data_IF_894395191191
#
_entry.id   IF_894395191191
#
_cell.length_a   1.000
_cell.length_b   1.000
_cell.length_c   1.000
_cell.angle_alpha   90.00
_cell.angle_beta   90.00
_cell.angle_gamma   90.00
#
_symmetry.space_group_name_H-M   'P 1'
#
loop_
_entity.id
_entity.type
_entity.pdbx_description
1 polymer ?
#
# COMPACT_ATOMS: atom_id res chain seq x y z
N UNK A 1 -35.46 -26.76 65.86
CA UNK A 1 -35.82 -26.04 64.56
C UNK A 1 -34.54 -25.19 63.56
N UNK A 2 -33.33 -25.66 63.01
CA UNK A 2 -32.12 -25.03 62.76
C UNK A 2 -32.96 -24.53 61.39
N UNK A 3 -32.80 -23.33 61.23
CA UNK A 3 -32.63 -22.59 59.98
C UNK A 3 -31.34 -22.27 59.05
N UNK A 4 -31.34 -23.24 57.84
CA UNK A 4 -30.20 -22.68 56.87
C UNK A 4 -30.49 -22.02 56.23
N UNK A 5 -28.90 -21.05 56.30
CA UNK A 5 -29.27 -19.98 55.37
C UNK A 5 -28.00 -19.73 54.54
N UNK A 6 -29.04 -20.40 53.60
CA UNK A 6 -28.13 -20.60 52.29
C UNK A 6 -27.89 -18.99 51.06
N UNK A 7 -26.07 -18.77 51.79
CA UNK A 7 -25.64 -17.83 51.12
C UNK A 7 -25.23 -18.14 49.54
N UNK A 8 -25.77 -17.43 48.70
CA UNK A 8 -25.83 -17.40 47.00
C UNK A 8 -25.01 -16.57 47.00
N UNK A 9 -23.91 -16.67 46.37
CA UNK A 9 -22.30 -15.70 46.24
C UNK A 9 -22.74 -15.78 44.51
N UNK A 10 -22.82 -14.48 44.40
CA UNK A 10 -22.77 -13.96 42.82
C UNK A 10 -22.06 -13.94 42.28
N UNK A 11 -21.52 -14.58 41.34
CA UNK A 11 -19.93 -14.67 40.69
C UNK A 11 -20.40 -13.51 39.22
N UNK A 12 -20.11 -12.31 39.79
CA UNK A 12 -19.68 -11.26 38.79
C UNK A 12 -18.99 -11.66 38.06
N UNK A 13 -19.03 -12.10 36.62
CA UNK A 13 -17.77 -12.15 35.64
C UNK A 13 -17.84 -11.01 34.68
N UNK A 14 -17.07 -10.20 35.16
CA UNK A 14 -16.49 -8.92 34.40
C UNK A 14 -15.69 -8.88 32.79
N UNK A 15 -17.08 -9.56 31.79
CA UNK A 15 -16.35 -9.79 30.26
C UNK A 15 -15.68 -8.48 30.53
N UNK A 16 -14.55 -8.24 30.33
CA UNK A 16 -13.72 -6.74 29.71
C UNK A 16 -13.42 -7.61 28.21
N UNK A 17 -14.49 -6.62 27.65
CA UNK A 17 -14.51 -6.75 25.95
C UNK A 17 -13.28 -5.65 25.61
N UNK A 18 -12.30 -6.56 25.42
CA UNK A 18 -10.84 -5.68 24.85
C UNK A 18 -11.87 -5.58 23.66
N UNK A 19 -11.60 -4.17 23.40
CA UNK A 19 -11.56 -3.53 21.70
C UNK A 19 -10.38 -3.39 21.10
N UNK A 20 -9.45 -4.37 21.06
CA UNK A 20 -8.66 -4.04 20.37
C UNK A 20 -8.63 -3.10 18.86
N UNK A 21 -8.44 -1.88 18.84
CA UNK A 21 -8.14 -0.81 18.03
C UNK A 21 -6.90 -1.43 17.51
N UNK A 22 -7.08 -2.14 15.67
CA UNK A 22 -6.21 -2.19 14.65
C UNK A 22 -5.93 -0.97 14.13
N UNK A 23 -4.43 -0.04 15.59
CA UNK A 23 -4.30 0.95 15.01
C UNK A 23 -3.70 0.45 13.96
N UNK A 24 -4.39 0.91 12.48
CA UNK A 24 -3.80 1.17 11.05
C UNK A 24 -2.26 1.59 11.38
N UNK A 25 -1.13 0.85 11.34
CA UNK A 25 -0.21 1.24 11.10
C UNK A 25 0.63 1.94 9.95
N UNK A 26 0.38 3.50 9.69
CA UNK A 26 0.90 4.00 8.79
C UNK A 26 2.11 3.92 8.90
N UNK A 27 2.50 3.18 7.70
CA UNK A 27 4.24 2.82 7.87
C UNK A 27 4.51 4.41 7.18
N UNK A 28 5.83 5.12 7.78
CA UNK A 28 6.39 6.16 7.55
C UNK A 28 7.26 5.84 6.08
N UNK A 29 6.65 7.37 5.20
CA UNK A 29 7.30 6.95 4.04
C UNK A 29 8.91 7.23 3.90
N UNK A 30 9.64 6.05 3.15
CA UNK A 30 10.86 6.11 3.70
C UNK A 30 12.05 7.33 2.54
N UNK A 31 12.49 7.35 2.67
CA UNK A 31 14.13 8.46 1.76
C UNK A 31 14.49 7.30 0.85
N UNK A 32 13.59 7.76 -0.38
CA UNK A 32 13.34 7.05 -1.67
C UNK A 32 14.10 7.55 -3.10
N UNK A 33 14.74 8.47 -2.52
CA UNK A 33 15.02 9.75 -3.76
C UNK A 33 16.15 8.80 -4.15
N UNK A 34 16.83 8.53 -3.35
CA UNK A 34 17.99 8.09 -3.90
C UNK A 34 18.02 6.17 -4.63
N UNK A 35 17.05 6.22 -4.91
CA UNK A 35 16.36 4.55 -5.41
C UNK A 35 16.45 4.55 -6.68
N UNK A 36 16.11 3.14 -7.60
CA UNK A 36 16.36 2.87 -9.20
C UNK A 36 14.87 3.96 -9.51
N UNK A 37 15.10 5.13 -9.78
CA UNK A 37 13.99 5.64 -10.93
C UNK A 37 13.71 5.08 -11.75
N UNK A 38 12.55 4.80 -12.25
CA UNK A 38 11.83 4.82 -13.97
C UNK A 38 11.84 5.55 -14.53
N UNK A 39 11.67 5.49 -16.16
CA UNK A 39 11.15 6.70 -17.09
C UNK A 39 9.80 7.04 -16.80
N UNK A 40 9.34 7.76 -17.47
CA UNK A 40 8.13 8.43 -17.42
C UNK A 40 7.24 7.18 -17.61
N UNK A 41 6.14 7.51 -16.89
CA UNK A 41 4.83 6.95 -17.34
C UNK A 41 3.26 7.81 -16.89
N UNK A 42 2.45 7.24 -18.76
CA UNK A 42 1.37 7.74 -18.14
C UNK A 42 0.25 6.95 -18.01
N UNK A 43 -0.82 7.35 -17.54
CA UNK A 43 -1.81 6.54 -17.00
C UNK A 43 -2.93 7.36 -17.95
N UNK A 44 -3.50 6.93 -18.94
CA UNK A 44 -4.50 8.04 -19.33
C UNK A 44 -5.69 7.48 -19.59
N UNK A 45 -6.12 6.71 -19.01
CA UNK A 45 -7.40 6.56 -18.36
C UNK A 45 -8.17 7.38 -17.31
N UNK A 46 -9.13 8.11 -18.28
CA UNK A 46 -9.90 9.71 -17.05
C UNK A 46 -10.12 8.91 -16.09
N UNK A 47 -10.96 7.52 -15.89
CA UNK A 47 -11.46 7.37 -14.69
C UNK A 47 -10.63 6.70 -13.91
N UNK A 48 -9.80 6.59 -14.43
CA UNK A 48 -8.59 5.89 -12.88
C UNK A 48 -7.98 6.68 -11.76
N UNK A 49 -7.96 6.39 -10.74
CA UNK A 49 -7.88 7.12 -9.62
C UNK A 49 -6.20 7.88 -9.90
N UNK A 50 -5.33 6.70 -10.78
CA UNK A 50 -4.39 7.45 -11.04
C UNK A 50 -3.93 7.85 -12.42
N UNK A 51 -4.83 8.66 -12.34
CA UNK A 51 -5.22 9.17 -14.17
C UNK A 51 -3.86 10.39 -13.80
N UNK A 52 -2.87 10.13 -15.22
CA UNK A 52 -1.67 11.21 -14.82
C UNK A 52 -0.38 10.56 -15.21
N UNK A 53 0.55 11.51 -14.54
CA UNK A 53 2.24 11.22 -14.94
C UNK A 53 2.32 10.06 -13.92
N UNK A 54 3.43 9.30 -13.88
CA UNK A 54 4.00 8.59 -12.66
C UNK A 54 5.45 8.52 -13.06
N UNK A 55 6.11 8.31 -11.59
CA UNK A 55 7.62 7.85 -11.84
C UNK A 55 8.17 7.00 -10.59
N UNK A 56 8.15 5.69 -11.03
CA UNK A 56 8.33 4.47 -10.16
C UNK A 56 9.66 4.57 -9.49
N UNK A 57 9.91 4.34 -8.41
CA UNK A 57 11.10 4.06 -7.36
C UNK A 57 10.95 2.67 -6.98
N UNK A 58 12.20 2.00 -7.18
CA UNK A 58 12.84 0.39 -6.85
C UNK A 58 14.09 0.46 -5.71
N UNK A 59 13.54 -0.26 -4.57
CA UNK A 59 15.07 -0.23 -3.69
C UNK A 59 15.63 -1.57 -4.21
N UNK A 60 16.58 -2.02 -3.88
CA UNK A 60 17.44 -2.76 -4.59
C UNK A 60 17.26 -4.37 -4.27
N UNK A 61 16.08 -4.59 -3.19
CA UNK A 61 15.41 -5.53 -3.14
C UNK A 61 14.68 -6.00 -4.36
N UNK A 62 13.45 -4.48 -4.56
CA UNK A 62 12.80 -4.82 -5.50
C UNK A 62 13.03 -4.84 -6.71
N UNK A 63 14.53 -4.21 -7.47
CA UNK A 63 15.40 -4.52 -9.21
C UNK A 63 15.56 -5.61 -8.25
N UNK A 64 15.80 -6.62 -7.02
CA UNK A 64 16.49 -7.99 -8.01
C UNK A 64 15.14 -8.91 -7.99
N UNK A 65 13.91 -8.03 -7.49
CA UNK A 65 12.24 -9.28 -7.80
C UNK A 65 11.97 -8.77 -9.32
N UNK A 66 12.59 -7.52 -10.04
CA UNK A 66 12.35 -7.18 -11.50
C UNK A 66 12.95 -8.49 -12.09
N UNK A 67 14.18 -8.05 -11.79
CA UNK A 67 15.64 -9.31 -12.60
C UNK A 67 15.04 -10.49 -12.84
N UNK A 68 14.30 -11.32 -11.80
CA UNK A 68 13.87 -12.53 -11.37
C UNK A 68 12.33 -12.65 -11.84
N UNK A 69 11.90 -12.00 -12.43
CA UNK A 69 10.87 -11.89 -13.37
C UNK A 69 9.43 -11.43 -13.00
N UNK A 70 9.62 -10.59 -12.04
CA UNK A 70 8.24 -9.82 -11.13
C UNK A 70 8.16 -10.92 -9.79
N UNK A 71 9.16 -11.59 -9.20
CA UNK A 71 9.34 -12.37 -7.79
C UNK A 71 10.14 -11.59 -6.92
N UNK A 72 9.24 -10.77 -6.17
CA UNK A 72 10.27 -9.65 -4.88
C UNK A 72 10.23 -10.77 -3.83
N UNK A 73 11.79 -10.58 -3.57
CA UNK A 73 12.17 -10.63 -2.12
C UNK A 73 11.17 -10.11 -1.10
N UNK A 74 11.23 -10.97 -0.01
CA UNK A 74 10.65 -10.37 1.25
C UNK A 74 10.99 -9.14 1.64
N UNK A 75 10.31 -7.68 1.91
CA UNK A 75 10.62 -6.64 2.28
C UNK A 75 11.37 -5.47 1.06
N UNK A 76 11.17 -6.47 -0.05
CA UNK A 76 11.28 -5.32 -1.52
C UNK A 76 10.21 -3.95 -1.44
N UNK A 77 10.50 -3.06 -1.72
CA UNK A 77 9.68 -1.46 -1.61
C UNK A 77 9.67 -0.90 -2.86
N UNK A 78 8.21 -0.71 -3.39
CA UNK A 78 8.26 0.51 -4.78
C UNK A 78 7.52 1.58 -4.23
N UNK A 79 7.66 2.87 -5.04
CA UNK A 79 7.07 4.15 -4.88
C UNK A 79 6.77 4.34 -5.83
N UNK A 80 5.65 5.24 -6.01
CA UNK A 80 5.14 5.77 -7.01
C UNK A 80 5.38 7.01 -6.78
N UNK A 81 5.95 7.87 -7.24
CA UNK A 81 5.31 9.35 -7.90
C UNK A 81 4.39 9.65 -8.37
N UNK A 82 2.56 9.79 -7.97
CA UNK A 82 2.09 10.75 -9.04
C UNK A 82 1.70 12.21 -9.29
N UNK A 83 1.69 12.47 -10.41
CA UNK A 83 1.73 14.00 -10.72
C UNK A 83 0.39 14.15 -11.67
N UNK A 84 -0.21 15.30 -11.46
CA UNK A 84 -1.16 16.18 -12.76
C UNK A 84 -1.01 16.05 -13.70
N UNK A 85 -1.46 15.93 -14.74
CA UNK A 85 -1.20 16.32 -16.12
C UNK A 85 -1.27 17.98 -16.27
N UNK A 86 -0.36 19.01 -16.75
CA UNK A 86 -0.09 20.45 -16.68
C UNK A 86 -1.24 20.37 -17.93
N UNK A 87 -2.49 21.51 -17.82
CA UNK A 87 -3.33 21.90 -18.81
C UNK A 87 -3.65 21.42 -19.62
N UNK A 88 -3.86 19.66 -19.59
CA UNK A 88 -4.46 18.91 -20.51
C UNK A 88 -3.30 18.18 -21.38
N UNK A 89 -1.87 19.10 -21.25
CA UNK A 89 -0.72 18.05 -21.99
C UNK A 89 0.08 16.99 -21.60
N UNK A 90 -0.39 16.14 -21.91
CA UNK A 90 0.34 14.54 -21.24
C UNK A 90 1.73 14.63 -21.43
N UNK A 91 2.39 15.02 -22.25
CA UNK A 91 4.40 15.54 -21.97
C UNK A 91 4.36 16.54 -20.80
N UNK A 92 3.59 17.29 -20.37
CA UNK A 92 4.27 17.79 -19.12
C UNK A 92 3.72 17.78 -17.80
N UNK A 93 4.24 17.76 -16.89
CA UNK A 93 4.26 16.94 -15.90
C UNK A 93 3.47 18.34 -14.64
N UNK A 94 2.60 18.34 -14.44
CA UNK A 94 1.97 19.09 -13.17
C UNK A 94 2.42 19.16 -11.90
N UNK A 95 1.52 19.35 -10.97
CA UNK A 95 1.91 19.29 -9.39
C UNK A 95 1.95 17.57 -9.11
N UNK A 96 2.78 17.44 -8.58
CA UNK A 96 2.61 16.19 -7.81
C UNK A 96 1.86 16.05 -6.95
N UNK A 97 0.78 14.89 -6.55
CA UNK A 97 -0.57 14.96 -5.59
C UNK A 97 -0.17 13.81 -4.69
N UNK A 98 0.30 12.98 -4.93
CA UNK A 98 0.46 11.81 -4.12
C UNK A 98 1.50 11.20 -4.49
N UNK A 99 2.29 10.15 -2.95
CA UNK A 99 2.55 9.02 -3.15
C UNK A 99 2.76 7.56 -2.89
N UNK A 100 2.43 6.51 -3.24
CA UNK A 100 1.90 5.34 -3.22
C UNK A 100 3.34 4.26 -2.59
N UNK A 101 3.13 3.52 -1.47
CA UNK A 101 4.24 2.77 -1.15
C UNK A 101 3.61 1.42 -1.63
N UNK A 102 4.53 0.63 -2.05
CA UNK A 102 4.04 -0.87 -1.80
C UNK A 102 5.35 -1.52 -1.16
N UNK A 103 5.04 -2.84 -0.13
CA UNK A 103 6.54 -3.22 0.99
C UNK A 103 5.84 -4.57 0.70
N UNK A 104 6.75 -5.36 0.09
CA UNK A 104 6.19 -6.93 0.31
C UNK A 104 6.43 -7.39 1.75
N UNK A 105 5.33 -8.21 2.23
CA UNK A 105 4.79 -8.00 3.57
C UNK A 105 4.45 -9.86 3.80
N UNK A 106 4.84 -10.63 3.46
CA UNK A 106 4.31 -12.02 3.68
C UNK A 106 3.03 -12.69 4.45
N UNK A 107 2.88 -11.23 5.48
CA UNK A 107 1.93 -11.64 6.65
C UNK A 107 0.50 -10.87 6.13
N UNK A 108 0.73 -9.52 4.98
CA UNK A 108 -0.35 -9.55 4.32
C UNK A 108 -1.23 -10.50 3.50
N UNK A 109 -1.79 -11.54 3.73
CA UNK A 109 -2.25 -12.69 2.92
C UNK A 109 -3.43 -12.00 2.38
N UNK A 110 -4.39 -11.66 2.67
CA UNK A 110 -5.28 -10.71 2.22
C UNK A 110 -5.18 -9.90 1.22
N UNK A 111 -3.77 -9.35 0.75
CA UNK A 111 -3.67 -8.36 -0.24
C UNK A 111 -2.56 -8.69 -1.20
N UNK A 112 -2.38 -10.00 -0.64
CA UNK A 112 -1.04 -11.20 -1.62
C UNK A 112 0.06 -10.50 -1.56
N UNK A 113 0.13 -10.28 -0.08
CA UNK A 113 1.72 -10.36 0.53
C UNK A 113 2.38 -9.47 0.37
N UNK A 114 1.28 -7.45 -0.14
CA UNK A 114 1.89 -6.88 0.22
C UNK A 114 1.23 -6.02 0.88
N UNK A 115 2.37 -5.20 1.72
CA UNK A 115 1.37 -3.72 2.34
C UNK A 115 1.05 -2.26 1.47
N UNK A 116 0.23 -1.49 1.34
CA UNK A 116 -0.29 -0.60 0.33
C UNK A 116 0.01 0.61 1.86
N UNK A 117 0.44 1.50 1.19
CA UNK A 117 0.08 2.95 1.73
C UNK A 117 0.21 3.78 0.94
N UNK A 118 -0.75 4.86 1.40
CA UNK A 118 -0.74 6.12 0.38
C UNK A 118 -0.39 7.32 0.94
N UNK A 119 -0.30 8.05 0.65
CA UNK A 119 0.34 9.28 0.87
C UNK A 119 0.35 11.01 -0.13
N UNK A 120 0.13 11.98 0.97
CA UNK A 120 -0.04 13.48 0.05
C UNK A 120 1.42 14.14 -0.46
N UNK A 121 0.90 14.95 -1.79
CA UNK A 121 1.98 15.41 -1.72
C UNK A 121 3.33 15.65 -0.94
N UNK A 122 2.95 15.97 0.43
CA UNK A 122 3.51 16.38 1.67
C UNK A 122 4.15 15.07 2.34
N UNK A 123 3.60 13.87 2.15
CA UNK A 123 4.45 12.58 2.56
C UNK A 123 3.51 12.58 3.43
N UNK A 124 2.54 12.93 4.35
CA UNK A 124 1.57 12.89 5.22
C UNK A 124 0.42 11.43 4.62
N UNK A 125 -0.09 10.82 5.59
CA UNK A 125 -0.75 9.35 4.77
C UNK A 125 -2.30 9.88 4.48
N UNK A 126 -2.39 9.90 3.25
CA UNK A 126 -3.15 10.11 2.35
C UNK A 126 -5.22 9.84 2.59
N UNK A 127 -5.14 8.95 4.05
CA UNK A 127 -6.17 8.34 3.68
C UNK A 127 -6.80 7.17 3.07
N UNK A 128 -6.08 6.87 2.27
CA UNK A 128 -6.35 5.84 0.79
C UNK A 128 -6.56 4.83 1.73
N UNK A 129 -7.93 4.15 0.99
CA UNK A 129 -7.63 2.45 1.60
C UNK A 129 -6.71 1.73 0.94
N UNK A 130 -6.07 0.72 1.08
CA UNK A 130 -5.01 0.11 0.53
C UNK A 130 -5.44 -1.25 -0.15
N UNK A 131 -6.91 -1.66 0.30
CA UNK A 131 -7.67 -2.43 -0.48
C UNK A 131 -8.82 -2.37 -1.52
N UNK A 132 -9.77 -1.39 -1.18
CA UNK A 132 -10.39 -1.00 -2.27
C UNK A 132 -10.02 0.39 -3.35
N UNK A 133 -8.63 0.83 -3.00
CA UNK A 133 -8.09 2.06 -3.57
C UNK A 133 -6.93 1.62 -4.35
N UNK A 134 -5.94 0.36 -3.75
CA UNK A 134 -5.05 -0.34 -4.52
C UNK A 134 -5.04 -1.81 -4.72
N UNK A 135 -5.19 -2.82 -3.65
CA UNK A 135 -5.12 -4.08 -3.90
C UNK A 135 -6.09 -4.92 -4.90
N UNK A 136 -7.61 -4.31 -4.72
CA UNK A 136 -8.69 -4.39 -5.85
C UNK A 136 -8.25 -4.95 -7.54
N UNK A 137 -7.96 -2.94 -7.87
CA UNK A 137 -7.19 -3.25 -9.62
C UNK A 137 -5.90 -3.89 -9.51
N UNK A 138 -4.88 -4.18 -8.17
CA UNK A 138 -3.59 -4.85 -8.87
C UNK A 138 -4.18 -6.62 -8.72
N UNK A 139 -4.91 -6.69 -8.45
CA UNK A 139 -5.30 -8.34 -8.15
C UNK A 139 -6.58 -8.83 -9.10
N UNK A 140 -6.88 -7.85 -9.84
CA UNK A 140 -7.70 -7.74 -11.02
C UNK A 140 -6.77 -8.23 -12.80
N UNK A 141 -6.05 -6.64 -12.23
CA UNK A 141 -5.20 -6.57 -13.31
C UNK A 141 -3.60 -7.22 -13.56
N UNK A 142 -3.03 -7.69 -12.22
CA UNK A 142 -1.62 -8.21 -12.49
C UNK A 142 -1.42 -9.05 -11.67
N UNK A 143 -2.50 -9.74 -10.79
CA UNK A 143 -2.36 -10.64 -9.86
C UNK A 143 -0.86 -12.01 -10.46
N UNK A 144 -1.35 -12.32 -11.70
CA UNK A 144 0.37 -13.34 -12.44
C UNK A 144 1.51 -12.70 -12.10
N UNK A 145 1.78 -11.42 -12.28
CA UNK A 145 2.69 -10.53 -11.91
C UNK A 145 3.30 -9.70 -10.51
N UNK A 146 3.14 -10.92 -9.93
CA UNK A 146 3.62 -10.40 -7.83
C UNK A 146 2.34 -9.41 -7.82
N UNK A 147 1.75 -9.34 -8.35
CA UNK A 147 0.70 -7.71 -8.53
C UNK A 147 1.38 -6.27 -8.34
N UNK A 148 1.92 -6.30 -9.37
CA UNK A 148 2.92 -5.33 -9.72
C UNK A 148 2.71 -4.82 -11.35
N UNK A 149 2.42 -3.64 -11.57
CA UNK A 149 1.89 -2.85 -12.97
C UNK A 149 3.55 -3.06 -14.10
N UNK A 150 4.29 -2.28 -12.92
CA UNK A 150 5.68 -1.90 -13.70
C UNK A 150 6.40 -3.55 -14.20
N UNK A 151 7.55 -3.35 -14.95
CA UNK A 151 8.45 -4.32 -15.02
C UNK A 151 10.13 -4.19 -15.08
N UNK A 152 11.67 -4.32 -15.40
CA UNK A 152 12.21 -4.33 -15.59
C UNK A 152 12.77 -3.42 -17.10
N UNK A 153 12.12 -2.95 -17.75
CA UNK A 153 12.08 -2.64 -18.72
C UNK A 153 11.65 -1.12 -18.22
N UNK A 154 11.02 -0.69 -17.37
CA UNK A 154 11.01 0.77 -17.24
C UNK A 154 11.99 1.65 -16.14
N UNK A 155 13.17 0.64 -16.33
CA UNK A 155 14.05 1.19 -15.39
C UNK A 155 15.57 0.87 -15.66
N UNK A 156 15.42 1.17 -17.36
CA UNK A 156 16.64 1.67 -18.17
C UNK A 156 16.93 2.94 -17.96
#
# INVERSE_FOLDING_TARGET
MKRTTIIVTGLLVLLAACCAFAATTTLPLPKYQTWKKSIRKVVSDKSSLFYGIHYIYADQKALQGYKAGNKFPEGSRIIVEHFNIKGGNRSVDGSKNMTVLMKKDKRQKHTGGWLYAGYTANGKPSGLDPVKNCFECHQKEVAGRDYIFSGLADFK
#
